data_IF_152701712782
#
_entry.id   IF_152701712782
#
_cell.length_a   1.000
_cell.length_b   1.000
_cell.length_c   1.000
_cell.angle_alpha   90.00
_cell.angle_beta   90.00
_cell.angle_gamma   90.00
#
_symmetry.space_group_name_H-M   'P 1'
#
loop_
_entity.id
_entity.type
_entity.pdbx_description
1 polymer ?
#
# COMPACT_ATOMS: atom_id res chain seq x y z
N UNK A 1 12.53 3.86 -4.32
CA UNK A 1 13.41 5.24 -4.26
C UNK A 1 15.06 4.56 -5.74
N UNK A 2 15.39 3.39 -5.94
CA UNK A 2 16.75 3.42 -6.25
C UNK A 2 16.00 3.59 -7.95
N UNK A 3 15.05 3.21 -8.49
CA UNK A 3 14.74 2.74 -9.86
C UNK A 3 14.14 4.44 -10.68
N UNK A 4 13.35 5.27 -9.30
CA UNK A 4 12.34 6.43 -9.48
C UNK A 4 11.13 5.63 -10.32
N UNK A 5 10.04 6.26 -10.42
CA UNK A 5 8.81 5.65 -10.54
C UNK A 5 8.22 5.17 -10.05
N UNK A 6 7.21 4.00 -10.69
CA UNK A 6 6.31 3.15 -9.77
C UNK A 6 7.39 1.84 -10.40
N UNK A 7 7.45 0.48 -9.79
CA UNK A 7 7.80 -0.53 -10.47
C UNK A 7 6.97 -1.78 -9.87
N UNK A 8 6.58 -2.59 -10.57
CA UNK A 8 6.11 -4.06 -10.40
C UNK A 8 7.81 -4.80 -9.95
N UNK A 9 7.69 -5.35 -8.66
CA UNK A 9 9.07 -5.79 -8.04
C UNK A 9 8.40 -7.29 -7.84
N UNK A 10 8.93 -8.10 -8.54
CA UNK A 10 9.30 -10.05 -8.01
C UNK A 10 10.38 -10.11 -7.85
N UNK A 11 10.80 -11.03 -6.17
CA UNK A 11 11.97 -11.11 -5.80
C UNK A 11 12.64 -12.67 -6.47
N UNK A 12 11.49 -13.43 -6.59
CA UNK A 12 11.82 -15.31 -7.51
C UNK A 12 10.81 -15.17 -8.59
N UNK A 13 11.33 -15.40 -9.89
CA UNK A 13 12.89 -14.81 -10.12
C UNK A 13 12.73 -13.69 -10.02
N UNK A 14 13.92 -12.96 -9.42
CA UNK A 14 13.93 -11.30 -10.00
C UNK A 14 13.57 -10.75 -11.24
N UNK A 15 12.26 -9.66 -11.33
CA UNK A 15 11.64 -8.53 -11.49
C UNK A 15 11.80 -7.92 -11.46
N UNK A 16 11.78 -6.74 -12.65
CA UNK A 16 12.03 -5.41 -12.40
C UNK A 16 10.89 -4.69 -13.44
N UNK A 17 10.01 -4.17 -13.23
CA UNK A 17 9.03 -3.79 -14.62
C UNK A 17 8.55 -2.11 -14.12
N UNK A 18 9.25 -1.51 -15.16
CA UNK A 18 8.51 0.37 -14.64
C UNK A 18 7.00 -0.52 -15.08
N UNK A 19 6.42 0.55 -14.11
CA UNK A 19 4.83 1.14 -14.45
C UNK A 19 4.79 2.33 -14.99
N UNK A 20 4.25 2.78 -15.94
CA UNK A 20 3.75 3.88 -16.69
C UNK A 20 2.90 4.54 -15.74
N UNK A 21 3.19 5.85 -15.04
CA UNK A 21 2.10 6.69 -14.65
C UNK A 21 2.74 6.73 -13.50
N UNK A 22 2.46 8.10 -12.62
CA UNK A 22 2.61 8.34 -11.52
C UNK A 22 1.30 9.01 -10.35
N UNK A 23 1.02 7.99 -9.86
CA UNK A 23 -0.54 8.13 -9.35
C UNK A 23 -0.90 9.29 -8.21
N UNK A 24 -1.65 10.00 -7.99
CA UNK A 24 -1.72 11.05 -7.01
C UNK A 24 -1.72 9.86 -5.63
N UNK A 25 -0.98 10.60 -4.72
CA UNK A 25 -1.33 9.62 -3.41
C UNK A 25 -0.43 10.53 -2.39
N UNK A 26 -1.44 10.42 -1.08
CA UNK A 26 -1.42 10.86 -0.05
C UNK A 26 -0.56 10.14 0.70
N UNK A 27 0.33 10.33 1.99
CA UNK A 27 0.89 9.57 2.76
C UNK A 27 0.34 9.92 3.84
N UNK A 28 0.07 9.27 5.33
CA UNK A 28 -0.54 9.66 6.46
C UNK A 28 0.47 8.49 7.61
N UNK A 29 1.28 9.17 8.50
CA UNK A 29 2.02 8.43 9.39
C UNK A 29 1.81 8.40 10.67
N UNK A 30 1.58 6.86 11.09
CA UNK A 30 -0.13 6.41 12.29
C UNK A 30 1.03 6.56 13.57
N UNK A 31 2.37 7.52 13.50
CA UNK A 31 2.93 7.85 14.81
C UNK A 31 3.20 6.24 15.74
N UNK A 32 3.36 5.66 14.19
CA UNK A 32 4.14 4.29 15.63
C UNK A 32 4.48 3.35 14.39
N UNK A 33 5.65 2.34 14.39
CA UNK A 33 6.24 1.40 14.10
C UNK A 33 6.77 0.47 14.68
N UNK A 34 6.11 -0.80 13.96
CA UNK A 34 6.58 -1.82 14.43
C UNK A 34 8.09 -2.46 13.41
N UNK A 35 9.01 -3.41 14.10
CA UNK A 35 9.94 -3.93 13.78
C UNK A 35 9.79 -4.78 12.33
N UNK A 36 9.60 -4.45 10.89
CA UNK A 36 9.16 -5.34 9.79
C UNK A 36 9.54 -6.88 9.83
N UNK A 37 10.30 -7.15 10.65
CA UNK A 37 10.82 -8.51 11.06
C UNK A 37 10.08 -9.49 12.08
N UNK A 38 9.45 -8.29 12.80
CA UNK A 38 8.35 -9.04 13.53
C UNK A 38 7.29 -9.16 13.05
N UNK A 39 6.67 -8.56 12.57
CA UNK A 39 5.44 -8.55 11.75
C UNK A 39 5.88 -10.24 10.55
N UNK A 40 7.02 -9.90 9.60
CA UNK A 40 7.28 -10.94 9.26
C UNK A 40 6.99 -12.25 10.25
N UNK A 41 7.55 -12.83 11.14
CA UNK A 41 7.93 -13.55 11.90
C UNK A 41 6.06 -14.27 12.64
N UNK A 42 4.93 -13.01 12.54
CA UNK A 42 4.01 -13.19 13.17
C UNK A 42 3.13 -13.80 11.61
N UNK A 43 3.52 -13.30 10.77
CA UNK A 43 2.62 -13.69 9.46
C UNK A 43 3.15 -15.73 9.39
N UNK A 44 4.43 -16.23 8.99
CA UNK A 44 5.13 -16.70 8.88
C UNK A 44 4.47 -17.88 9.98
N UNK A 45 4.42 -17.61 11.14
CA UNK A 45 3.93 -18.38 12.03
C UNK A 45 2.63 -19.16 11.96
N UNK A 46 1.08 -18.05 11.49
CA UNK A 46 -0.03 -18.40 11.28
C UNK A 46 0.03 -18.75 9.82
N UNK A 47 1.21 -18.54 8.91
CA UNK A 47 1.34 -19.17 7.60
C UNK A 47 1.20 -20.66 7.77
N UNK A 48 2.53 -20.98 8.33
CA UNK A 48 2.95 -22.70 9.36
C UNK A 48 1.37 -23.29 9.80
N UNK A 49 0.26 -22.52 10.69
CA UNK A 49 -0.84 -23.33 11.25
C UNK A 49 -2.13 -23.25 10.10
N UNK A 50 -2.09 -21.85 9.14
CA UNK A 50 -3.12 -22.23 8.04
C UNK A 50 -2.63 -22.13 6.63
N UNK A 51 -1.55 -23.20 6.42
CA UNK A 51 -1.10 -22.88 5.47
C UNK A 51 -2.30 -22.74 4.03
N UNK A 52 -3.05 -23.31 3.69
CA UNK A 52 -4.12 -23.55 2.22
C UNK A 52 -4.71 -21.72 2.21
N UNK A 53 -4.98 -21.81 3.66
CA UNK A 53 -5.79 -20.22 3.94
C UNK A 53 -4.62 -18.56 3.50
N UNK A 54 -3.47 -19.34 4.30
CA UNK A 54 -2.77 -17.96 3.59
C UNK A 54 -2.07 -18.07 2.40
N UNK A 55 -2.03 -19.19 1.20
CA UNK A 55 -1.85 -19.23 -0.18
C UNK A 55 -2.56 -18.48 -0.65
N UNK A 56 -3.80 -19.06 -0.40
CA UNK A 56 -5.40 -18.39 -0.99
C UNK A 56 -4.95 -16.85 -0.69
N UNK A 57 -4.65 -16.13 0.25
CA UNK A 57 -4.24 -15.11 0.58
C UNK A 57 -3.14 -14.20 -0.22
N UNK A 58 -2.50 -14.95 -0.08
CA UNK A 58 -0.95 -14.41 -0.91
C UNK A 58 -1.70 -14.62 -2.62
N UNK A 59 -2.27 -15.35 -3.04
CA UNK A 59 -2.70 -15.63 -4.71
C UNK A 59 -3.76 -13.88 -4.91
N UNK A 60 -4.83 -13.88 -4.03
CA UNK A 60 -5.71 -12.92 -3.91
C UNK A 60 -4.99 -12.04 -4.08
N UNK A 61 -3.58 -11.41 -3.14
CA UNK A 61 -2.88 -10.00 -3.23
C UNK A 61 -2.15 -10.05 -4.25
N UNK A 62 -1.55 -11.15 -4.79
CA UNK A 62 -0.92 -10.97 -6.08
C UNK A 62 -1.95 -10.55 -7.48
N UNK A 63 -2.90 -11.34 -7.61
CA UNK A 63 -3.96 -10.58 -8.80
C UNK A 63 -4.31 -8.73 -8.42
N UNK A 64 -4.51 -8.61 -6.98
CA UNK A 64 -4.60 -7.19 -6.49
C UNK A 64 -3.77 -6.08 -7.03
N UNK A 65 -1.96 -7.04 -7.13
CA UNK A 65 -1.41 -6.21 -7.50
C UNK A 65 -1.10 -5.79 -8.75
N UNK A 66 -1.60 -7.10 -9.82
CA UNK A 66 -1.29 -7.03 -11.56
C UNK A 66 -2.69 -5.87 -11.76
N UNK A 67 -3.56 -5.98 -11.17
CA UNK A 67 -4.85 -5.03 -11.48
C UNK A 67 -4.76 -3.80 -11.20
N UNK A 68 -3.85 -3.54 -9.93
CA UNK A 68 -3.42 -2.16 -9.33
C UNK A 68 -2.26 -1.32 -10.55
N UNK A 69 -1.75 -2.22 -10.55
CA UNK A 69 -0.39 -1.80 -11.97
C UNK A 69 -0.98 -1.46 -13.12
N UNK A 70 -2.40 -2.05 -13.17
CA UNK A 70 -2.64 -1.67 -14.63
C UNK A 70 -3.42 -0.68 -14.53
N UNK A 71 -4.19 -0.61 -13.11
CA UNK A 71 -4.96 0.75 -13.22
C UNK A 71 -4.05 1.95 -13.04
N UNK A 72 -2.80 1.65 -12.35
CA UNK A 72 -1.29 3.04 -12.50
C UNK A 72 -1.24 3.56 -13.92
N UNK A 73 -1.16 2.50 -14.99
CA UNK A 73 -0.72 2.61 -16.38
C UNK A 73 -1.71 3.42 -17.09
N UNK A 74 -2.93 2.86 -16.82
CA UNK A 74 -4.15 3.28 -17.13
C UNK A 74 -4.56 4.94 -16.74
N UNK A 75 -3.75 5.37 -15.59
CA UNK A 75 -4.38 6.85 -14.79
C UNK A 75 -5.65 6.55 -13.96
N UNK A 76 -6.17 5.05 -14.14
CA UNK A 76 -7.71 4.97 -13.35
C UNK A 76 -7.26 4.94 -11.99
N UNK A 77 -7.71 6.22 -11.22
CA UNK A 77 -7.38 6.47 -9.76
C UNK A 77 -8.80 5.94 -8.77
N UNK A 78 -9.70 5.52 -9.85
CA UNK A 78 -10.58 4.95 -9.12
C UNK A 78 -10.68 3.29 -8.71
N UNK A 79 -9.82 2.45 -9.99
CA UNK A 79 -10.09 1.76 -10.36
C UNK A 79 -8.66 0.74 -9.19
N UNK A 80 -7.50 1.96 -9.45
CA UNK A 80 -6.50 1.78 -8.09
C UNK A 80 -7.30 1.70 -6.49
N UNK A 81 -7.58 2.88 -6.07
CA UNK A 81 -8.54 3.19 -5.00
C UNK A 81 -9.12 1.57 -4.61
N UNK A 82 -10.00 1.19 -5.45
CA UNK A 82 -10.68 0.05 -5.28
C UNK A 82 -9.56 -1.08 -4.73
N UNK A 83 -8.95 -1.01 -5.69
CA UNK A 83 -7.50 -2.26 -5.16
C UNK A 83 -6.91 -2.34 -3.85
N UNK A 84 -6.64 -1.11 -3.44
CA UNK A 84 -6.20 -0.58 -2.13
C UNK A 84 -7.25 -0.70 -0.70
N UNK A 85 -8.37 -1.02 -1.05
CA UNK A 85 -9.34 -1.33 -0.20
C UNK A 85 -9.14 -2.76 -0.72
N UNK A 86 -9.32 -3.52 -1.13
CA UNK A 86 -9.84 -4.98 -1.18
C UNK A 86 -8.04 -5.17 -0.74
N UNK A 87 -7.03 -5.08 -0.88
CA UNK A 87 -5.80 -5.44 0.02
C UNK A 87 -5.73 -5.27 1.27
N UNK A 88 -6.78 -3.79 1.47
CA UNK A 88 -6.79 -3.26 3.24
C UNK A 88 -7.46 -4.18 3.89
N UNK A 89 -8.58 -4.96 3.45
CA UNK A 89 -9.29 -5.90 4.02
C UNK A 89 -8.86 -7.37 3.93
N UNK A 90 -7.70 -7.82 3.52
CA UNK A 90 -7.02 -8.66 3.00
C UNK A 90 -5.64 -8.67 4.26
N UNK A 91 -5.44 -7.37 4.45
CA UNK A 91 -4.55 -6.82 5.62
C UNK A 91 -4.90 -7.24 7.14
N UNK A 92 -5.85 -6.17 7.40
CA UNK A 92 -6.96 -6.52 8.31
C UNK A 92 -7.12 -7.61 8.67
N UNK A 93 -7.92 -8.75 8.02
CA UNK A 93 -7.96 -10.52 7.81
C UNK A 93 -7.38 -11.08 8.21
N UNK A 94 -5.81 -10.57 8.29
CA UNK A 94 -4.32 -11.07 8.60
C UNK A 94 -3.92 -10.62 10.15
N UNK A 95 -4.47 -9.78 10.51
CA UNK A 95 -4.05 -9.28 11.88
C UNK A 95 -3.16 -7.98 11.78
N UNK A 96 -2.87 -7.78 10.97
CA UNK A 96 -1.88 -6.58 10.44
C UNK A 96 -2.46 -5.57 10.51
N UNK A 97 -3.53 -4.97 10.67
CA UNK A 97 -3.71 -3.55 11.26
C UNK A 97 -3.57 -3.51 12.28
N UNK A 98 -4.18 -2.14 13.02
CA UNK A 98 -4.50 -1.86 14.30
C UNK A 98 -5.36 -0.61 14.57
N UNK A 99 -6.45 -0.57 15.75
CA UNK A 99 -7.43 0.79 16.17
C UNK A 99 -6.74 2.08 15.22
N UNK A 100 -5.42 2.29 15.05
CA UNK A 100 -4.80 3.72 14.47
C UNK A 100 -4.75 3.81 13.54
N UNK A 101 -4.44 2.52 12.80
CA UNK A 101 -4.71 2.56 11.32
C UNK A 101 -5.77 2.66 10.34
N UNK A 102 -7.19 1.66 11.11
CA UNK A 102 -8.41 1.67 11.06
C UNK A 102 -8.64 2.85 10.65
N UNK A 103 -8.65 3.88 11.83
CA UNK A 103 -9.07 5.37 12.16
C UNK A 103 -8.54 6.54 10.72
N UNK A 104 -7.02 5.89 10.65
CA UNK A 104 -6.46 6.98 9.27
C UNK A 104 -7.19 6.40 8.23
N UNK A 105 -7.28 4.90 7.53
CA UNK A 105 -7.84 4.44 6.80
C UNK A 105 -9.52 4.81 6.58
N UNK A 106 -10.14 4.88 7.52
CA UNK A 106 -11.34 5.14 7.50
C UNK A 106 -11.62 6.87 7.39
N UNK A 107 -10.68 7.59 7.92
CA UNK A 107 -10.28 8.58 7.35
C UNK A 107 -10.41 9.37 6.15
N UNK A 108 -9.34 8.71 5.61
CA UNK A 108 -9.01 8.53 4.00
C UNK A 108 -9.92 8.66 3.37
N UNK A 109 -10.87 7.77 3.44
CA UNK A 109 -11.73 7.34 2.31
C UNK A 109 -13.10 7.99 2.66
N UNK A 110 -13.30 8.91 3.66
CA UNK A 110 -13.91 10.25 3.56
C UNK A 110 -13.45 11.44 2.95
N UNK A 111 -12.67 11.64 2.48
CA UNK A 111 -11.96 13.03 1.96
C UNK A 111 -12.03 12.74 0.07
N UNK A 112 -12.73 13.80 -0.47
CA UNK A 112 -13.24 13.68 -1.90
C UNK A 112 -12.42 13.53 -2.28
N UNK A 113 -11.50 13.85 -2.50
CA UNK A 113 -10.56 13.29 -3.47
C UNK A 113 -9.57 12.27 -3.74
N UNK A 114 -9.93 11.31 -2.58
CA UNK A 114 -9.46 9.64 -2.55
C UNK A 114 -10.29 8.58 -2.59
N UNK A 115 -9.80 8.01 -3.56
CA UNK A 115 -10.76 6.23 -3.91
C UNK A 115 -10.35 5.48 -3.29
N UNK A 116 -9.46 5.13 -2.22
CA UNK A 116 -9.38 3.82 -1.92
C UNK A 116 -7.97 4.31 -0.85
N UNK A 117 -8.44 3.69 0.33
CA UNK A 117 -6.72 3.79 0.97
C UNK A 117 -6.12 2.33 1.78
N UNK A 118 -4.94 2.12 2.01
CA UNK A 118 -4.67 1.21 2.47
C UNK A 118 -3.30 1.23 3.55
N UNK A 119 -2.79 -0.14 4.34
CA UNK A 119 -1.59 0.17 4.89
C UNK A 119 -0.47 -0.14 3.77
N UNK A 120 0.40 1.06 4.20
CA UNK A 120 1.63 0.57 3.51
C UNK A 120 3.02 -0.36 4.09
N UNK A 121 3.62 -1.23 3.51
CA UNK A 121 4.62 -2.02 4.14
C UNK A 121 3.75 -2.86 5.20
N UNK A 122 4.46 -4.07 5.75
CA UNK A 122 3.85 -4.74 6.45
C UNK A 122 3.11 -4.62 7.36
N UNK A 123 2.51 -3.30 7.76
CA UNK A 123 1.43 -3.55 8.88
C UNK A 123 1.56 -3.47 10.39
N UNK A 124 0.82 -3.05 11.31
CA UNK A 124 1.03 -2.97 12.79
C UNK A 124 1.94 -1.55 13.38
N UNK A 125 1.59 -0.34 12.17
CA UNK A 125 2.14 0.46 11.85
C UNK A 125 2.74 1.16 10.86
N UNK A 126 3.40 2.09 10.90
CA UNK A 126 4.11 2.88 9.95
C UNK A 126 3.45 3.80 9.10
N UNK A 127 2.89 3.88 7.72
CA UNK A 127 2.11 4.54 7.24
C UNK A 127 0.79 3.87 6.46
N UNK A 128 -0.20 5.26 6.25
CA UNK A 128 -1.81 4.54 5.63
C UNK A 128 -1.14 5.49 4.26
N UNK A 129 -1.74 4.33 3.07
CA UNK A 129 -1.18 5.39 1.55
C UNK A 129 -2.80 5.04 0.75
N UNK A 130 -2.81 6.44 0.69
CA UNK A 130 -4.39 6.47 -0.30
C UNK A 130 -4.21 6.57 -1.93
N UNK A 131 -5.37 6.57 -2.55
CA UNK A 131 -5.42 7.32 -3.95
C UNK A 131 -5.89 7.68 -4.11
N UNK A 132 -5.05 9.26 -4.51
CA UNK A 132 -6.12 10.23 -4.59
C UNK A 132 -4.99 11.39 -4.15
N UNK A 133 -5.26 12.83 -4.02
CA UNK A 133 -5.23 13.51 -2.95
C UNK A 133 -6.17 14.33 -2.01
N UNK A 134 -5.36 15.10 -0.87
CA UNK A 134 -6.07 15.31 -0.17
C UNK A 134 -6.53 16.79 -0.15
N UNK A 135 -7.70 17.00 0.39
CA UNK A 135 -8.35 18.72 0.37
C UNK A 135 -6.91 20.00 0.79
N UNK A 136 -6.97 20.70 0.62
CA UNK A 136 -6.06 22.02 1.37
C UNK A 136 -6.49 21.85 2.35
N UNK A 137 -7.93 22.11 2.68
CA UNK A 137 -8.55 22.23 3.99
C UNK A 137 -8.60 20.69 5.36
N UNK A 138 -7.90 19.87 4.62
CA UNK A 138 -7.78 18.47 5.57
C UNK A 138 -7.57 19.09 6.74
N UNK A 139 -7.80 18.12 7.97
CA UNK A 139 -7.15 18.04 9.30
C UNK A 139 -6.37 16.99 9.19
N UNK A 140 -5.67 16.52 8.36
CA UNK A 140 -5.06 14.99 8.82
C UNK A 140 -3.18 16.07 8.58
N UNK A 141 -2.47 15.19 9.39
CA UNK A 141 -1.39 15.01 9.25
C UNK A 141 -0.44 14.37 8.36
N UNK A 142 -0.72 15.00 7.28
CA UNK A 142 -0.32 13.95 6.08
C UNK A 142 1.24 14.49 5.74
N UNK A 143 2.12 13.52 5.51
CA UNK A 143 3.77 13.74 5.27
C UNK A 143 3.58 14.35 3.40
N UNK A 144 4.22 15.32 3.60
CA UNK A 144 4.61 15.82 2.27
C UNK A 144 5.64 15.18 1.27
N UNK A 145 5.37 14.61 0.55
CA UNK A 145 5.93 13.46 -0.09
C UNK A 145 5.39 13.42 -1.74
N UNK A 146 6.65 13.86 -2.70
CA UNK A 146 6.05 13.54 -4.42
C UNK A 146 6.67 12.51 -5.04
N UNK A 147 6.24 11.62 -5.58
CA UNK A 147 6.26 10.68 -6.40
C UNK A 147 6.89 11.21 -7.65
N UNK A 148 8.25 10.92 -7.79
CA UNK A 148 9.43 11.52 -8.99
C UNK A 148 9.50 10.01 -9.65
N UNK A 149 9.86 10.77 -11.23
CA UNK A 149 10.15 9.69 -12.00
C UNK A 149 11.68 9.03 -12.08
N UNK A 150 12.44 9.81 -11.08
CA UNK A 150 13.92 10.10 -11.43
C UNK A 150 14.21 9.36 -9.94
N UNK A 151 15.06 7.94 -9.94
CA UNK A 151 15.68 7.14 -9.17
C UNK A 151 17.03 8.46 -7.91
N UNK A 152 17.75 7.14 -7.26
CA UNK A 152 18.80 8.01 -7.21
C UNK A 152 19.59 7.72 -8.21
N UNK A 153 19.98 9.23 -8.52
CA UNK A 153 21.53 9.53 -9.50
C UNK A 153 22.48 9.26 -8.50
N UNK A 154 23.89 8.97 -8.76
CA UNK A 154 25.47 9.28 -8.20
C UNK A 154 25.83 10.72 -8.69
N UNK A 155 25.97 11.33 -7.76
CA UNK A 155 27.02 12.69 -8.33
C UNK A 155 28.11 12.58 -8.37
#
# INVERSE_FOLDING_TARGET
AVYGGVVDYRAAPLQIRPVPGLPPTAVVYSGSKRRTAEVIALVETARRAEPARYEALFDQMAELVEDGAAAIAAGDAARLGARYDEHQQIMAGMGLSNPRLDEIVAALRREPGVHGAKISGAGLGDCVIAAGTLAPATTMDALDVALTQTGVTRR
#
